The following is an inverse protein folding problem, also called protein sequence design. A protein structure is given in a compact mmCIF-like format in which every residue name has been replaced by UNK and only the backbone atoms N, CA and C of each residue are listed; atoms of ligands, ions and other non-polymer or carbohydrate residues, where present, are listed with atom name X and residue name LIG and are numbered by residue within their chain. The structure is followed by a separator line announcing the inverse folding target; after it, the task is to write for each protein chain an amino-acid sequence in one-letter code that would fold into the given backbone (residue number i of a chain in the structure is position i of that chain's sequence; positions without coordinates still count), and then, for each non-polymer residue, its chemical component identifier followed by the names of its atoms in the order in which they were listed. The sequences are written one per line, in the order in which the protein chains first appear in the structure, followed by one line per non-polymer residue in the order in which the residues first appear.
data_IF_767924154215
#
_entry.id   IF_767924154215
#
_cell.length_a   1.000
_cell.length_b   1.000
_cell.length_c   1.000
_cell.angle_alpha   90.00
_cell.angle_beta   90.00
_cell.angle_gamma   90.00
#
_symmetry.space_group_name_H-M   'P 1'
#
loop_
_entity.id
_entity.type
_entity.pdbx_description
1 polymer ?
#
# COMPACT_ATOMS: atom_id res chain seq x y z
N UNK A 1 74.92 -66.52 -27.10
CA UNK A 1 74.46 -66.11 -25.72
C UNK A 1 73.42 -65.05 -26.05
N UNK A 2 71.93 -65.22 -25.79
CA UNK A 2 70.87 -64.47 -26.24
C UNK A 2 70.63 -63.50 -25.09
N UNK A 3 70.58 -62.37 -24.92
CA UNK A 3 70.71 -61.64 -23.95
C UNK A 3 68.78 -60.87 -24.13
N UNK A 4 68.33 -61.65 -23.25
CA UNK A 4 66.73 -61.29 -23.18
C UNK A 4 66.14 -59.80 -22.52
N UNK A 5 65.77 -58.96 -23.14
CA UNK A 5 65.40 -57.27 -23.01
C UNK A 5 63.92 -57.76 -22.11
N UNK A 6 63.49 -56.94 -21.25
CA UNK A 6 62.54 -57.01 -20.31
C UNK A 6 61.78 -56.05 -20.33
N UNK A 7 60.54 -55.91 -21.52
CA UNK A 7 60.15 -54.14 -21.46
C UNK A 7 58.86 -53.93 -20.26
N UNK A 8 59.38 -53.24 -19.45
CA UNK A 8 58.40 -52.62 -18.46
C UNK A 8 57.41 -51.62 -19.22
N UNK A 9 55.82 -52.21 -19.21
CA UNK A 9 54.95 -50.87 -19.65
C UNK A 9 54.47 -50.74 -18.18
N UNK A 10 55.01 -49.13 -17.82
CA UNK A 10 54.00 -48.66 -17.22
C UNK A 10 52.56 -48.61 -17.79
N UNK A 11 51.44 -48.49 -17.22
CA UNK A 11 50.07 -48.22 -17.47
C UNK A 11 49.66 -46.89 -16.85
N UNK A 12 49.86 -45.63 -16.84
CA UNK A 12 49.57 -44.36 -16.26
C UNK A 12 47.70 -44.45 -16.22
N UNK A 13 47.40 -44.82 -15.37
CA UNK A 13 46.05 -45.00 -15.01
C UNK A 13 45.73 -43.07 -14.98
N UNK A 14 44.98 -42.06 -15.95
CA UNK A 14 44.61 -41.26 -15.54
C UNK A 14 43.27 -41.26 -14.93
N UNK A 15 43.25 -40.95 -13.49
CA UNK A 15 42.09 -40.42 -12.82
C UNK A 15 41.12 -39.26 -13.61
N UNK A 16 40.60 -38.83 -13.70
CA UNK A 16 39.36 -37.74 -14.75
C UNK A 16 38.50 -37.65 -13.69
N UNK A 17 38.69 -37.13 -12.39
CA UNK A 17 37.67 -36.19 -11.56
C UNK A 17 36.95 -35.19 -12.05
N UNK A 18 35.59 -35.31 -13.01
CA UNK A 18 34.83 -34.66 -12.97
C UNK A 18 34.11 -33.87 -12.06
N UNK A 19 34.67 -32.56 -12.22
CA UNK A 19 33.94 -31.94 -11.47
C UNK A 19 32.88 -31.31 -11.41
N UNK A 20 31.81 -31.77 -11.12
CA UNK A 20 29.98 -31.55 -11.79
C UNK A 20 30.07 -30.46 -10.64
N UNK A 21 30.26 -29.17 -11.18
CA UNK A 21 29.63 -27.31 -10.70
C UNK A 21 28.38 -28.08 -10.82
N UNK A 22 27.63 -27.98 -9.97
CA UNK A 22 26.19 -27.81 -9.35
C UNK A 22 26.11 -26.00 -9.36
N UNK A 23 25.61 -25.62 -10.42
CA UNK A 23 24.65 -23.88 -10.66
C UNK A 23 23.75 -23.99 -9.88
N UNK A 24 23.86 -23.77 -8.62
CA UNK A 24 22.93 -23.55 -8.26
C UNK A 24 21.81 -22.27 -8.09
N UNK A 25 21.06 -22.25 -9.83
CA UNK A 25 20.16 -20.76 -10.05
C UNK A 25 19.41 -20.94 -8.80
N UNK A 26 20.16 -19.68 -8.32
CA UNK A 26 19.60 -18.42 -7.08
C UNK A 26 18.39 -18.36 -7.97
N UNK A 27 16.70 -18.70 -7.90
CA UNK A 27 15.86 -17.80 -8.21
C UNK A 27 15.81 -16.67 -7.27
N UNK A 28 16.13 -15.66 -7.43
CA UNK A 28 15.46 -14.19 -7.14
C UNK A 28 14.43 -14.19 -7.29
N UNK A 29 13.47 -14.85 -5.62
CA UNK A 29 12.33 -14.53 -6.12
C UNK A 29 11.78 -13.41 -5.59
N UNK A 30 11.67 -12.53 -6.95
CA UNK A 30 10.95 -10.98 -6.33
C UNK A 30 9.65 -11.03 -6.02
N UNK A 31 9.33 -10.86 -4.86
CA UNK A 31 8.07 -10.75 -4.48
C UNK A 31 6.99 -9.82 -4.87
N UNK A 32 5.84 -10.42 -5.33
CA UNK A 32 5.05 -9.51 -5.94
C UNK A 32 4.25 -8.33 -5.48
N UNK A 33 4.32 -7.29 -6.06
CA UNK A 33 3.77 -6.29 -5.51
C UNK A 33 2.47 -6.19 -6.01
N UNK A 34 1.68 -5.82 -4.58
CA UNK A 34 0.62 -5.14 -4.06
C UNK A 34 -0.33 -4.33 -5.12
N UNK A 35 -1.30 -3.76 -5.23
CA UNK A 35 -1.65 -3.50 -5.64
C UNK A 35 -2.98 -2.46 -5.07
N UNK A 36 -3.54 -1.09 -4.61
CA UNK A 36 -4.17 -0.70 -3.63
C UNK A 36 -5.09 -0.07 -4.65
N UNK A 37 -6.66 0.06 -3.99
CA UNK A 37 -7.23 0.74 -4.47
C UNK A 37 -8.00 2.09 -3.32
N UNK A 38 -7.39 2.95 -3.24
CA UNK A 38 -8.44 4.07 -2.50
C UNK A 38 -9.50 4.60 -3.06
N UNK A 39 -11.03 3.91 -2.59
CA UNK A 39 -12.32 3.89 -2.79
C UNK A 39 -12.44 5.41 -2.14
N UNK A 40 -13.41 6.43 -2.25
CA UNK A 40 -13.35 7.28 -1.13
C UNK A 40 -14.83 7.67 -1.51
N UNK A 41 -15.59 7.52 -0.73
CA UNK A 41 -17.09 7.99 -1.00
C UNK A 41 -17.34 9.41 0.10
N UNK A 42 -17.63 10.05 -1.24
CA UNK A 42 -18.31 11.78 -0.75
C UNK A 42 -19.80 11.53 -0.75
N UNK A 43 -20.19 12.14 0.67
CA UNK A 43 -21.46 12.15 1.73
C UNK A 43 -21.69 13.39 2.01
N UNK A 44 -22.72 13.86 1.41
CA UNK A 44 -23.57 15.09 1.80
C UNK A 44 -24.55 15.25 2.93
N UNK A 45 -24.66 13.96 3.63
CA UNK A 45 -25.93 13.74 4.97
C UNK A 45 -25.71 12.60 5.76
N UNK A 46 -25.85 12.69 7.10
CA UNK A 46 -26.26 11.50 7.85
C UNK A 46 -26.57 10.32 7.13
N UNK A 47 -27.79 10.32 6.29
CA UNK A 47 -28.30 9.23 5.93
C UNK A 47 -27.32 8.53 4.59
N UNK A 48 -26.73 9.46 4.02
CA UNK A 48 -25.63 8.63 3.19
C UNK A 48 -24.83 7.83 4.25
N UNK A 49 -24.24 8.76 5.12
CA UNK A 49 -23.30 7.72 5.92
C UNK A 49 -23.61 6.70 6.40
N UNK A 50 -24.95 6.83 6.79
CA UNK A 50 -25.10 5.59 7.47
C UNK A 50 -25.53 4.40 6.63
N UNK A 51 -26.31 4.66 5.44
CA UNK A 51 -26.58 3.20 4.46
C UNK A 51 -25.41 2.70 3.98
N UNK A 52 -24.27 4.09 3.45
CA UNK A 52 -22.96 3.74 3.32
C UNK A 52 -22.09 2.59 3.89
N UNK A 53 -22.42 3.19 5.54
CA UNK A 53 -22.01 2.14 7.07
C UNK A 53 -22.20 0.84 6.40
N UNK A 54 -24.32 0.85 6.54
CA UNK A 54 -24.39 -0.44 6.51
C UNK A 54 -23.76 -1.53 5.11
N UNK A 55 -24.03 -0.60 3.83
CA UNK A 55 -23.52 -1.68 3.15
C UNK A 55 -22.15 -2.11 3.44
N UNK A 56 -20.91 -1.21 3.83
CA UNK A 56 -20.02 -1.67 3.94
C UNK A 56 -19.19 -2.69 4.46
N UNK A 57 -20.06 -2.58 5.98
CA UNK A 57 -19.94 -3.37 7.07
C UNK A 57 -20.86 -4.76 6.71
N UNK A 58 -22.04 -5.15 6.22
CA UNK A 58 -22.62 -5.88 6.24
C UNK A 58 -22.97 -6.94 4.50
N UNK A 59 -22.72 -6.09 3.64
CA UNK A 59 -22.60 -6.50 2.11
C UNK A 59 -20.88 -6.33 1.68
N UNK A 60 -20.53 -5.23 1.41
CA UNK A 60 -19.31 -5.00 0.41
C UNK A 60 -17.84 -6.03 1.69
N UNK A 61 -17.89 -5.71 2.23
CA UNK A 61 -16.75 -6.41 3.28
C UNK A 61 -16.69 -7.71 3.33
N UNK A 62 -17.81 -8.38 3.85
CA UNK A 62 -17.88 -9.71 3.51
C UNK A 62 -17.68 -10.39 2.23
N UNK A 63 -18.30 -9.72 1.28
CA UNK A 63 -17.84 -10.50 -0.06
C UNK A 63 -16.42 -10.06 -0.42
N UNK A 64 -15.69 -8.94 -0.28
CA UNK A 64 -14.41 -9.22 -0.67
C UNK A 64 -13.72 -10.57 0.29
N UNK A 65 -13.80 -10.34 1.45
CA UNK A 65 -13.24 -11.54 2.37
C UNK A 65 -13.77 -12.72 1.67
N UNK A 66 -14.96 -13.38 1.24
CA UNK A 66 -15.39 -14.26 -0.26
C UNK A 66 -14.65 -14.14 -0.81
N UNK A 67 -14.20 -13.25 -1.32
CA UNK A 67 -13.06 -13.67 -2.91
C UNK A 67 -11.65 -13.34 -2.19
N UNK A 68 -11.15 -13.95 -1.02
CA UNK A 68 -10.05 -14.10 -1.08
C UNK A 68 -9.26 -12.28 -0.26
N UNK A 69 -9.80 -11.53 -0.12
CA UNK A 69 -9.53 -10.20 -0.16
C UNK A 69 -9.63 -9.41 1.04
N UNK A 70 -8.09 -9.66 1.69
CA UNK A 70 -8.08 -8.82 3.44
C UNK A 70 -7.59 -7.93 3.56
N UNK A 71 -7.53 -7.76 5.26
CA UNK A 71 -6.86 -5.95 5.58
C UNK A 71 -7.04 -5.31 4.88
N UNK A 72 -8.75 -5.23 5.08
CA UNK A 72 -9.42 -3.62 4.28
C UNK A 72 -9.52 -2.98 5.14
N UNK A 73 -8.83 -1.87 4.89
CA UNK A 73 -9.07 -0.51 5.29
C UNK A 73 -10.74 0.09 5.48
N UNK A 74 -11.18 0.20 6.46
CA UNK A 74 -12.35 2.04 6.78
C UNK A 74 -11.88 2.38 7.16
N UNK A 75 -11.78 4.09 6.73
CA UNK A 75 -11.61 5.13 7.38
C UNK A 75 -12.87 6.12 7.47
N UNK A 76 -12.89 7.52 8.48
CA UNK A 76 -13.49 8.02 8.53
C UNK A 76 -12.29 9.33 8.64
N UNK A 77 -12.82 10.44 8.56
CA UNK A 77 -12.31 11.92 8.40
C UNK A 77 -12.14 11.94 10.21
N UNK A 78 -11.08 12.25 10.69
CA UNK A 78 -11.25 12.90 12.27
C UNK A 78 -11.80 13.97 11.84
N UNK A 79 -13.00 14.14 12.94
CA UNK A 79 -13.58 15.68 13.47
C UNK A 79 -12.18 17.33 12.97
N UNK A 80 -12.78 18.29 12.10
CA UNK A 80 -12.18 19.40 12.10
C UNK A 80 -13.44 20.19 12.04
N UNK A 81 -13.18 21.44 12.76
CA UNK A 81 -14.43 22.16 13.36
C UNK A 81 -14.67 22.87 11.49
N UNK A 82 -14.03 23.02 10.53
CA UNK A 82 -14.35 23.27 9.23
C UNK A 82 -14.16 22.35 8.33
N UNK A 83 -14.45 21.11 8.66
CA UNK A 83 -14.74 19.83 7.34
C UNK A 83 -16.88 20.05 7.67
N UNK A 84 -17.02 20.48 6.40
CA UNK A 84 -18.17 20.54 6.19
C UNK A 84 -18.70 18.84 5.27
N UNK A 85 -17.55 18.32 4.56
CA UNK A 85 -17.94 16.99 3.64
C UNK A 85 -17.50 15.53 4.71
N UNK A 86 -18.37 14.96 4.50
CA UNK A 86 -17.99 13.59 5.13
C UNK A 86 -17.86 13.09 4.23
N UNK A 87 -16.51 12.24 4.64
CA UNK A 87 -15.96 10.90 3.66
C UNK A 87 -16.05 9.89 4.62
N UNK A 88 -15.95 8.54 3.94
CA UNK A 88 -15.20 7.23 4.38
C UNK A 88 -14.75 6.89 2.89
N UNK A 89 -13.46 6.25 4.05
CA UNK A 89 -11.78 6.03 2.82
C UNK A 89 -11.50 4.71 2.88
N UNK A 90 -11.95 3.72 1.90
CA UNK A 90 -11.46 2.64 1.70
C UNK A 90 -10.29 1.98 1.17
N UNK A 91 -9.60 1.25 1.65
CA UNK A 91 -8.31 0.83 1.23
C UNK A 91 -8.65 -1.13 1.16
N UNK A 92 -8.32 -0.92 -0.26
CA UNK A 92 -8.23 -2.52 -0.74
C UNK A 92 -7.05 -2.69 -1.41
N UNK A 93 -6.39 -4.19 -1.02
CA UNK A 93 -5.33 -4.50 -1.42
C UNK A 93 -5.74 -5.44 -2.64
N UNK A 94 -4.98 -5.46 -3.54
CA UNK A 94 -4.87 -7.07 -4.75
C UNK A 94 -3.87 -7.41 -4.36
N UNK A 95 -3.85 -8.63 -4.87
CA UNK A 95 -2.36 -9.47 -5.31
C UNK A 95 -2.18 -9.66 -6.72
N UNK A 96 -2.93 -8.68 -7.41
CA UNK A 96 -2.64 -8.18 -9.28
C UNK A 96 -3.87 -7.51 -9.92
N UNK A 97 -3.36 -6.68 -10.68
CA UNK A 97 -4.43 -5.92 -11.34
C UNK A 97 -5.79 -6.55 -12.20
N UNK A 98 -5.54 -8.18 -12.63
CA UNK A 98 -6.40 -8.90 -13.04
C UNK A 98 -7.44 -9.63 -11.58
N UNK A 99 -7.43 -9.42 -10.40
CA UNK A 99 -7.78 -9.30 -8.85
C UNK A 99 -8.84 -8.07 -8.96
N UNK A 100 -8.75 -6.90 -9.16
CA UNK A 100 -8.91 -5.78 -9.22
C UNK A 100 -10.09 -5.76 -10.33
N UNK A 101 -9.40 -5.92 -11.52
CA UNK A 101 -10.63 -5.75 -12.76
C UNK A 101 -11.62 -6.73 -12.86
N UNK A 102 -11.81 -8.26 -11.99
CA UNK A 102 -12.21 -8.92 -12.18
C UNK A 102 -13.11 -8.66 -10.55
N UNK A 103 -13.55 -7.34 -10.21
CA UNK A 103 -13.52 -7.50 -8.52
C UNK A 103 -15.64 -7.54 -8.99
N UNK A 104 -15.58 -6.44 -9.66
CA UNK A 104 -17.26 -6.21 -9.88
C UNK A 104 -17.81 -7.06 -10.81
N UNK A 105 -17.61 -7.81 -11.63
CA UNK A 105 -17.97 -9.11 -12.15
C UNK A 105 -18.35 -10.05 -11.53
N UNK A 106 -17.83 -10.09 -10.49
CA UNK A 106 -17.73 -11.47 -9.15
C UNK A 106 -18.79 -11.13 -8.41
N UNK A 107 -18.78 -9.86 -8.42
CA UNK A 107 -19.91 -9.34 -7.03
C UNK A 107 -21.22 -9.63 -7.92
N UNK A 108 -21.30 -8.67 -8.80
CA UNK A 108 -22.65 -9.08 -9.55
C UNK A 108 -23.08 -10.40 -9.57
N UNK A 109 -22.17 -11.59 -9.58
CA UNK A 109 -22.87 -12.92 -9.47
C UNK A 109 -23.16 -13.44 -7.75
N UNK A 110 -22.58 -12.66 -6.92
CA UNK A 110 -22.94 -13.07 -5.48
C UNK A 110 -24.32 -12.54 -5.15
N UNK A 111 -25.08 -13.48 -4.73
CA UNK A 111 -26.57 -13.39 -4.73
C UNK A 111 -26.89 -13.17 -2.88
N UNK A 112 -25.88 -13.19 -2.02
CA UNK A 112 -25.81 -13.02 -0.64
C UNK A 112 -25.59 -11.37 -0.57
N UNK A 113 -24.32 -11.24 -1.42
CA UNK A 113 -24.20 -9.41 -1.90
C UNK A 113 -25.14 -8.70 -2.15
N UNK A 114 -25.57 -9.05 -2.86
CA UNK A 114 -26.65 -8.69 -3.31
C UNK A 114 -28.32 -8.55 -3.24
N UNK A 115 -28.54 -9.61 -2.21
CA UNK A 115 -30.22 -9.37 -1.65
C UNK A 115 -29.06 -8.64 -0.25
N UNK A 116 -28.33 -8.77 0.95
CA UNK A 116 -27.51 -7.88 1.67
C UNK A 116 -27.46 -6.30 1.22
N UNK A 117 -26.80 -6.38 0.27
CA UNK A 117 -26.61 -5.17 0.04
C UNK A 117 -27.51 -3.94 -0.52
N UNK A 118 -29.02 -4.40 -0.84
CA UNK A 118 -29.88 -4.41 -2.02
C UNK A 118 -30.20 -2.88 -1.61
N UNK A 119 -30.65 -2.48 -0.27
CA UNK A 119 -30.73 -0.64 0.20
C UNK A 119 -29.93 0.09 -0.57
N UNK A 120 -28.30 -0.39 -0.80
CA UNK A 120 -27.39 0.66 -1.63
C UNK A 120 -27.64 0.43 -2.73
N UNK A 121 -27.44 -0.96 -3.53
CA UNK A 121 -27.40 -1.10 -4.41
C UNK A 121 -28.71 -0.58 -5.74
N UNK A 122 -29.72 -1.01 -5.12
CA UNK A 122 -31.02 -0.42 -5.99
C UNK A 122 -31.37 0.68 -5.44
N UNK A 123 -30.90 1.97 -4.48
CA UNK A 123 -31.20 2.95 -4.06
C UNK A 123 -31.64 3.88 -5.47
N UNK A 124 -32.46 4.09 -5.61
CA UNK A 124 -33.25 5.54 -6.20
C UNK A 124 -32.38 6.46 -6.85
N UNK A 125 -32.90 7.29 -7.66
CA UNK A 125 -32.02 8.70 -8.37
C UNK A 125 -32.61 9.39 -6.90
N UNK A 126 -33.76 9.76 -6.08
CA UNK A 126 -33.87 10.57 -5.27
C UNK A 126 -33.23 10.14 -3.93
N UNK A 127 -32.35 9.07 -3.28
CA UNK A 127 -32.13 8.77 -2.28
C UNK A 127 -30.66 7.87 -2.66
N UNK A 128 -30.00 8.54 -3.48
CA UNK A 128 -28.39 8.14 -3.79
C UNK A 128 -27.79 8.42 -2.49
N UNK A 129 -26.82 6.69 -1.97
CA UNK A 129 -26.44 6.97 -1.41
C UNK A 129 -25.19 7.38 -0.72
N UNK A 130 -24.16 7.95 -1.61
CA UNK A 130 -23.26 8.89 -1.74
C UNK A 130 -23.43 9.97 -3.27
N UNK A 131 -22.81 11.02 -2.42
CA UNK A 131 -22.54 12.04 -3.69
C UNK A 131 -22.14 11.79 -4.67
N UNK A 132 -20.86 11.55 -4.51
CA UNK A 132 -19.29 10.84 -5.20
C UNK A 132 -18.88 9.43 -4.84
N UNK A 133 -18.43 8.61 -5.78
CA UNK A 133 -17.23 7.71 -5.53
C UNK A 133 -15.80 8.13 -6.28
N UNK A 134 -14.70 8.70 -5.40
CA UNK A 134 -13.24 8.68 -6.28
C UNK A 134 -12.80 7.36 -6.01
N UNK A 135 -11.63 7.28 -6.70
CA UNK A 135 -10.72 5.72 -6.39
C UNK A 135 -9.89 6.15 -7.39
N UNK A 136 -8.49 6.41 -6.28
CA UNK A 136 -7.21 6.13 -6.84
C UNK A 136 -6.64 4.44 -6.91
N UNK A 137 -5.83 3.98 -7.88
CA UNK A 137 -5.65 2.58 -7.92
C UNK A 137 -3.89 3.03 -7.95
N UNK A 138 -3.57 2.06 -7.06
CA UNK A 138 -2.09 2.47 -6.60
C UNK A 138 -0.89 0.99 -6.49
N UNK A 139 0.32 1.44 -6.77
CA UNK A 139 0.90 0.08 -7.37
C UNK A 139 1.93 -0.06 -5.71
N UNK A 140 2.26 -0.68 -5.26
CA UNK A 140 2.84 -0.92 -3.50
C UNK A 140 4.55 -0.74 -4.07
N UNK A 141 5.54 -0.16 -3.39
CA UNK A 141 6.74 0.35 -3.56
C UNK A 141 7.60 -1.20 -3.36
N UNK A 142 8.54 -1.31 -4.75
CA UNK A 142 9.57 -2.64 -4.35
C UNK A 142 9.60 -2.92 -2.64
N UNK A 143 10.29 -1.94 -2.57
CA UNK A 143 10.84 -2.38 -1.07
C UNK A 143 9.96 -2.49 0.10
N UNK A 144 8.10 -2.36 -0.09
CA UNK A 144 7.31 -2.44 0.62
C UNK A 144 6.34 -2.84 -0.01
N UNK A 145 6.75 -4.49 -0.44
CA UNK A 145 5.86 -5.04 -1.71
C UNK A 145 4.18 -5.23 -1.60
N UNK A 146 4.37 -5.08 -0.01
CA UNK A 146 2.90 -5.99 0.68
C UNK A 146 2.20 -4.62 1.77
N UNK A 147 1.21 -4.21 1.81
CA UNK A 147 0.82 -3.81 2.55
C UNK A 147 0.71 -4.57 4.28
N UNK A 148 0.65 -3.36 5.43
CA UNK A 148 0.98 -4.02 6.59
C UNK A 148 -0.25 -3.50 7.68
N UNK A 149 -0.77 -4.17 8.06
CA UNK A 149 -1.79 -3.42 9.19
C UNK A 149 -1.36 -3.56 10.63
N UNK A 150 -1.05 -1.92 10.87
CA UNK A 150 -0.50 -1.58 11.84
C UNK A 150 -0.98 -2.12 13.59
N UNK A 151 -0.21 -2.30 14.07
CA UNK A 151 -0.39 -2.63 15.49
C UNK A 151 -0.39 -1.61 16.80
N UNK A 152 -1.55 -0.83 16.84
CA UNK A 152 -1.94 0.12 18.23
C UNK A 152 -2.36 -0.84 18.86
N UNK A 153 -1.82 -0.23 20.12
CA UNK A 153 -2.64 -0.55 21.71
C UNK A 153 -3.89 0.49 22.02
N UNK A 154 -3.89 1.67 21.13
CA UNK A 154 -5.01 2.73 21.86
C UNK A 154 -6.36 2.02 21.27
N UNK A 155 -7.33 2.66 21.75
CA UNK A 155 -8.45 3.01 21.43
C UNK A 155 -8.89 3.25 20.16
N UNK A 156 -9.52 2.81 18.70
CA UNK A 156 -9.73 3.25 17.57
C UNK A 156 -9.76 4.47 17.70
N UNK A 157 -10.83 5.27 18.09
CA UNK A 157 -11.03 6.77 18.00
C UNK A 157 -10.06 7.57 18.19
N UNK A 158 -9.72 7.27 19.14
CA UNK A 158 -8.37 7.94 19.55
C UNK A 158 -6.62 7.95 18.35
N UNK A 159 -6.78 6.80 17.50
CA UNK A 159 -5.53 6.33 16.65
C UNK A 159 -5.81 7.75 15.36
N UNK A 160 -4.68 7.87 14.95
CA UNK A 160 -4.21 8.69 13.38
C UNK A 160 -3.53 7.82 12.08
N UNK A 161 -4.51 8.02 11.61
CA UNK A 161 -3.99 7.34 10.24
C UNK A 161 -3.88 8.74 9.36
N UNK A 162 -2.55 8.67 8.90
CA UNK A 162 -2.01 9.90 8.35
C UNK A 162 -2.01 9.67 6.82
N UNK A 163 -3.16 9.70 6.08
CA UNK A 163 -3.02 9.92 4.37
C UNK A 163 -2.04 11.20 3.68
N UNK A 164 -1.29 10.67 2.88
CA UNK A 164 -0.46 11.74 2.50
C UNK A 164 -0.46 11.29 0.89
N UNK A 165 -0.83 12.47 -0.12
CA UNK A 165 -0.53 12.27 -1.16
C UNK A 165 0.47 13.77 -1.83
N UNK A 166 1.47 12.98 -2.46
CA UNK A 166 2.12 14.13 -2.80
C UNK A 166 2.61 14.28 -4.71
N UNK A 167 1.66 15.02 -5.12
CA UNK A 167 1.91 15.76 -6.19
C UNK A 167 2.95 16.11 -7.01
N UNK A 168 3.82 15.71 -8.29
CA UNK A 168 5.00 16.22 -8.77
C UNK A 168 4.45 17.16 -9.94
N UNK A 169 5.50 18.45 -10.37
CA UNK A 169 5.12 19.22 -11.59
C UNK A 169 5.30 18.14 -12.81
N UNK A 170 6.04 17.19 -13.07
CA UNK A 170 6.48 16.38 -13.98
C UNK A 170 6.53 15.01 -13.94
N UNK A 171 6.49 13.74 -14.53
CA UNK A 171 6.85 12.64 -14.16
C UNK A 171 8.37 12.20 -14.14
N UNK A 172 9.00 12.68 -14.56
CA UNK A 172 10.75 13.02 -13.99
C UNK A 172 10.89 13.84 -12.83
N UNK A 173 10.28 14.48 -12.40
CA UNK A 173 10.38 15.26 -10.80
C UNK A 173 9.46 13.84 -9.63
N UNK A 174 8.83 13.39 -10.63
CA UNK A 174 7.72 12.31 -9.38
C UNK A 174 8.69 11.22 -9.29
N UNK A 175 9.60 10.99 -10.21
CA UNK A 175 10.48 9.91 -10.09
C UNK A 175 11.58 10.04 -9.40
N UNK A 176 12.18 11.39 -9.33
CA UNK A 176 13.10 12.14 -8.30
C UNK A 176 12.70 11.67 -6.66
N UNK A 177 11.07 12.35 -6.32
CA UNK A 177 11.16 11.68 -5.35
C UNK A 177 10.47 10.64 -4.97
N UNK A 178 10.23 9.73 -5.61
CA UNK A 178 9.78 8.39 -5.57
C UNK A 178 11.45 7.80 -4.94
N UNK A 179 12.41 8.13 -5.96
CA UNK A 179 14.15 8.26 -5.30
C UNK A 179 14.12 8.60 -3.92
N UNK A 180 13.99 9.74 -3.64
CA UNK A 180 14.48 9.92 -1.99
C UNK A 180 13.53 9.42 -1.70
N UNK A 181 12.36 8.86 -1.56
CA UNK A 181 11.49 7.76 -0.33
C UNK A 181 12.70 6.78 -0.15
N UNK A 182 12.91 6.15 -1.45
CA UNK A 182 13.70 4.78 -1.29
C UNK A 182 15.40 5.04 -0.99
N UNK A 183 16.36 5.16 -2.36
CA UNK A 183 17.70 5.39 -2.33
C UNK A 183 18.40 6.43 -1.39
N UNK A 184 17.02 7.58 -1.16
CA UNK A 184 17.38 9.10 -0.68
C UNK A 184 17.45 8.22 0.65
N UNK A 185 16.61 7.45 1.54
CA UNK A 185 16.60 7.13 2.80
C UNK A 185 15.65 7.61 3.42
N UNK A 186 14.41 8.00 3.19
CA UNK A 186 13.62 9.11 3.58
C UNK A 186 12.48 7.23 4.57
N UNK A 187 12.10 6.91 3.34
CA UNK A 187 11.61 5.45 4.50
C UNK A 187 12.33 4.59 5.79
N UNK A 188 13.77 4.38 5.56
CA UNK A 188 14.33 4.19 5.95
C UNK A 188 14.48 4.93 7.55
N UNK A 189 14.01 5.98 7.46
CA UNK A 189 14.00 7.48 8.40
C UNK A 189 12.54 7.02 9.63
N UNK A 190 11.65 6.87 8.20
CA UNK A 190 10.20 6.35 8.78
C UNK A 190 10.17 5.12 9.87
N UNK A 191 11.17 4.03 9.34
CA UNK A 191 11.35 2.70 9.85
C UNK A 191 12.05 3.19 11.65
N UNK A 192 13.08 3.94 11.81
CA UNK A 192 13.96 4.09 12.45
C UNK A 192 13.55 5.00 13.51
N UNK A 193 12.36 5.50 12.77
CA UNK A 193 11.34 6.51 14.15
C UNK A 193 10.45 6.09 14.21
N UNK A 194 9.82 4.90 14.04
CA UNK A 194 8.67 4.13 14.33
C UNK A 194 6.92 4.51 14.00
N UNK A 195 7.04 5.24 12.50
CA UNK A 195 5.96 5.55 11.89
C UNK A 195 5.21 5.19 12.15
N UNK A 196 5.03 3.41 11.76
CA UNK A 196 4.41 2.38 11.41
C UNK A 196 3.74 2.20 10.32
N UNK A 197 4.19 2.28 9.03
CA UNK A 197 3.59 2.40 7.93
C UNK A 197 2.70 1.52 7.71
N UNK A 198 1.46 1.70 6.94
CA UNK A 198 0.44 1.14 6.73
C UNK A 198 0.27 0.73 5.06
N UNK A 199 1.41 1.40 4.24
CA UNK A 199 1.64 1.32 3.07
C UNK A 199 2.10 2.27 2.15
N UNK A 200 3.03 2.64 1.24
CA UNK A 200 3.76 3.00 0.18
C UNK A 200 3.70 2.68 -1.28
N UNK A 201 2.84 3.99 -1.87
CA UNK A 201 2.29 3.67 -3.08
C UNK A 201 2.50 4.18 -4.55
N UNK A 202 3.03 4.10 -5.62
CA UNK A 202 2.70 4.81 -6.40
C UNK A 202 1.41 4.87 -7.67
N UNK A 203 1.17 6.08 -7.58
CA UNK A 203 -0.37 6.41 -8.45
C UNK A 203 -0.26 5.90 -9.38
N UNK A 204 -0.87 4.80 -9.97
CA UNK A 204 -0.82 4.26 -11.34
C UNK A 204 -1.97 5.10 -11.95
N UNK A 205 -3.31 5.00 -11.41
CA UNK A 205 -4.43 5.63 -12.09
C UNK A 205 -5.41 6.49 -11.18
N UNK A 206 -5.19 7.82 -11.43
CA UNK A 206 -6.55 8.22 -10.47
C UNK A 206 -6.63 10.16 -11.30
N UNK A 207 -6.93 11.31 -10.38
CA UNK A 207 -7.04 12.23 -11.29
C UNK A 207 -5.90 13.30 -10.54
N UNK A 208 -5.06 13.11 -9.77
CA UNK A 208 -3.77 14.17 -9.52
C UNK A 208 -2.63 12.94 -9.56
N UNK A 209 -2.13 13.30 -10.78
CA UNK A 209 -1.14 12.31 -11.32
C UNK A 209 -0.12 13.48 -11.87
N UNK A 210 1.41 13.21 -11.86
CA UNK A 210 1.84 12.42 -11.20
C UNK A 210 2.09 12.88 -10.05
N UNK A 211 1.62 11.27 -8.88
CA UNK A 211 1.61 11.16 -7.36
C UNK A 211 1.87 9.86 -7.06
N UNK A 212 2.76 10.01 -5.83
CA UNK A 212 2.77 8.70 -4.65
C UNK A 212 1.93 9.03 -3.20
N UNK A 213 0.94 8.04 -2.84
CA UNK A 213 0.98 8.12 -1.52
C UNK A 213 0.89 7.00 -0.48
N UNK A 214 0.88 7.39 0.38
CA UNK A 214 1.49 6.36 1.64
C UNK A 214 0.24 6.66 2.80
N UNK A 215 0.42 6.15 3.61
CA UNK A 215 0.04 5.70 4.92
C UNK A 215 0.46 5.74 6.44
N UNK A 216 0.99 6.60 7.20
CA UNK A 216 1.51 6.44 8.60
C UNK A 216 0.35 6.49 9.81
N UNK A 217 0.88 5.88 11.07
CA UNK A 217 -0.35 5.57 11.99
C UNK A 217 0.06 5.81 12.84
N UNK A 218 -0.33 6.96 14.02
CA UNK A 218 -0.11 6.78 15.72
C UNK A 218 -1.22 6.49 16.71
N UNK A 219 -0.66 6.48 17.68
CA UNK A 219 -1.68 5.84 18.97
C UNK A 219 -2.75 6.43 18.89
N UNK A 220 -1.99 8.17 19.13
CA UNK A 220 -2.87 9.09 19.20
C UNK A 220 -2.45 10.40 18.12
N UNK A 221 -2.33 11.84 18.48
CA UNK A 221 -2.30 13.10 17.97
C UNK A 221 -1.12 13.48 18.32
N UNK A 222 -0.87 13.22 19.73
CA UNK A 222 0.42 13.92 20.53
C UNK A 222 1.48 12.76 20.06
N UNK A 223 1.22 11.56 19.73
CA UNK A 223 1.99 11.16 19.40
C UNK A 223 2.46 11.00 17.95
N UNK A 224 1.66 10.94 17.13
CA UNK A 224 1.65 11.77 15.29
C UNK A 224 2.31 13.03 15.87
N UNK A 225 2.26 14.00 16.71
CA UNK A 225 2.99 14.86 16.82
C UNK A 225 4.49 15.36 16.94
N UNK A 226 5.06 14.21 18.12
CA UNK A 226 6.31 13.85 18.38
C UNK A 226 7.04 13.20 17.59
N UNK A 227 6.67 12.20 16.77
CA UNK A 227 6.94 11.35 15.65
C UNK A 227 7.73 12.37 14.81
N UNK A 228 6.66 13.13 14.14
CA UNK A 228 7.09 14.24 13.12
C UNK A 228 7.94 14.94 13.54
N UNK A 229 7.98 15.71 15.08
CA UNK A 229 8.69 16.11 15.20
C UNK A 229 10.54 16.20 15.38
N UNK A 230 10.08 14.97 15.78
CA UNK A 230 11.81 14.03 15.60
C UNK A 230 12.15 13.48 14.15
N UNK A 231 11.30 13.02 13.22
CA UNK A 231 11.09 13.19 12.24
C UNK A 231 12.22 14.91 11.56
N UNK A 232 11.52 16.04 11.54
CA UNK A 232 11.98 17.34 11.46
C UNK A 232 13.63 17.66 11.76
N UNK A 233 13.63 16.91 13.64
CA UNK A 233 14.84 17.71 13.90
C UNK A 233 16.20 16.44 13.60
N UNK A 234 15.64 15.27 12.90
CA UNK A 234 16.59 14.74 12.59
C UNK A 234 17.91 14.39 12.12
N UNK A 235 18.91 14.38 12.02
CA UNK A 235 20.15 14.73 11.05
C UNK A 235 20.01 14.04 9.52
N UNK A 236 19.82 13.15 9.49
CA UNK A 236 19.23 12.05 8.07
C UNK A 236 18.32 13.13 7.42
N UNK A 237 17.25 13.77 7.89
CA UNK A 237 16.76 14.32 7.21
C UNK A 237 17.41 16.21 6.32
N UNK A 238 17.79 16.40 8.00
CA UNK A 238 18.49 17.46 7.50
C UNK A 238 19.14 17.65 6.50
N UNK A 239 20.43 16.34 6.34
CA UNK A 239 21.23 16.20 5.04
C UNK A 239 20.19 15.73 4.06
N UNK A 240 19.28 15.04 3.65
CA UNK A 240 18.42 14.52 2.88
C UNK A 240 17.82 15.65 2.14
N UNK A 241 17.18 17.09 2.62
CA UNK A 241 16.54 17.92 1.80
C UNK A 241 17.65 18.77 1.34
N UNK A 242 19.11 18.77 2.61
CA UNK A 242 19.81 19.49 1.51
C UNK A 242 20.84 19.42 0.40
N UNK A 243 20.33 18.01 0.00
CA UNK A 243 20.94 17.36 -1.62
C UNK A 243 20.34 18.49 -2.53
N UNK A 244 20.52 18.97 -3.63
CA UNK A 244 20.20 19.84 -4.60
C UNK A 244 19.34 18.80 -5.45
N UNK A 245 19.88 17.19 -5.70
CA UNK A 245 18.92 16.85 -6.63
C UNK A 245 17.27 16.17 -6.35
N UNK A 246 17.22 16.70 -4.67
CA UNK A 246 15.69 16.76 -3.83
C UNK A 246 15.33 17.49 -4.31
N UNK A 247 15.62 18.84 -4.42
CA UNK A 247 15.02 20.18 -4.15
C UNK A 247 13.45 20.04 -4.95
N UNK A 248 12.36 20.89 -4.20
CA UNK A 248 11.35 21.52 -5.23
C UNK A 248 10.80 20.00 -6.86
N UNK A 249 10.28 18.47 -5.38
CA UNK A 249 10.50 17.19 -6.32
C UNK A 249 8.35 17.25 -5.49
N UNK A 250 8.07 18.13 -5.02
CA UNK A 250 6.75 17.95 -4.79
C UNK A 250 5.91 19.47 -5.12
N UNK A 251 5.01 19.33 -5.83
CA UNK A 251 4.38 20.70 -6.48
C UNK A 251 2.86 21.06 -5.76
N UNK A 252 2.50 19.65 -5.00
CA UNK A 252 1.30 19.69 -4.04
C UNK A 252 1.47 18.70 -3.17
N UNK A 253 0.55 19.31 -1.71
CA UNK A 253 0.50 18.11 -0.95
C UNK A 253 -0.43 18.04 -0.20
N UNK A 254 -1.49 17.15 0.12
CA UNK A 254 -2.35 17.02 0.68
C UNK A 254 -2.23 15.92 2.07
N UNK A 255 -2.75 16.44 3.22
CA UNK A 255 -2.62 15.48 4.21
C UNK A 255 -4.06 15.55 4.64
N UNK A 256 -4.43 13.75 4.99
CA UNK A 256 -5.58 14.11 5.70
C UNK A 256 -5.17 13.17 6.48
N UNK A 257 -6.56 13.52 7.96
CA UNK A 257 -6.07 12.60 9.13
C UNK A 257 -7.63 11.62 8.87
N UNK A 258 -7.33 10.03 9.74
CA UNK A 258 -8.59 9.42 9.40
C UNK A 258 -8.33 8.57 10.87
N UNK A 259 -9.32 8.11 11.02
CA UNK A 259 -9.42 6.73 12.27
C UNK A 259 -9.86 5.93 11.60
N UNK A 260 -9.79 4.53 11.92
CA UNK A 260 -10.76 3.23 11.54
C UNK A 260 -12.09 3.20 12.33
N UNK A 261 -12.93 2.73 11.19
CA UNK A 261 -14.37 2.22 12.22
C UNK A 261 -14.55 1.11 12.66
N UNK A 262 -15.26 0.66 13.98
CA UNK A 262 -15.15 -0.74 14.14
C UNK A 262 -15.15 -1.95 13.31
N UNK A 263 -15.37 -2.05 11.90
CA UNK A 263 -15.45 -3.30 11.41
C UNK A 263 -14.32 -3.02 10.32
N UNK A 264 -13.45 -1.97 10.50
CA UNK A 264 -11.95 -2.11 9.77
C UNK A 264 -11.35 -2.94 10.11
N UNK A 265 -10.15 -3.78 9.19
CA UNK A 265 -9.71 -4.61 9.75
C UNK A 265 -8.25 -4.18 10.10
N UNK A 266 -8.68 -2.36 10.57
CA UNK A 266 -7.07 -1.70 11.16
C UNK A 266 -7.83 -1.43 12.46
#
# INVERSE_FOLDING_TARGET
MKATKLLFLMIIASAITSFTIVTADSKIVVQSREFYQLKTYVLNSEQQVQTTDKYLKEAYLPALKKLGIKNIGVFKLKPNATDTLKKIIVLIPFKSLSQFLALEEKLAKDKTYLATGAQYLNATYKQAPYSRIESVLLKAFADHPILTIPVLNSPRANRVYELRSYESATEAIYSNKVDMFKAGGEIKLFDRLAFNPAFYGEVISGAKMPNLMYMTTFANQESRDAHWKAFSDSPEWKELIALEKYKNNISHMDITFLYPTDYSDY
#
